data_IF_404729627140
#
_entry.id   IF_404729627140
#
_cell.length_a   1.000
_cell.length_b   1.000
_cell.length_c   1.000
_cell.angle_alpha   90.00
_cell.angle_beta   90.00
_cell.angle_gamma   90.00
#
_symmetry.space_group_name_H-M   'P 1'
#
loop_
_entity.id
_entity.type
_entity.pdbx_description
1 polymer ?
#
# COMPACT_ATOMS: atom_id res chain seq x y z
N UNK A 1 40.13 2.61 4.57
CA UNK A 1 40.89 3.56 3.41
C UNK A 1 41.73 2.75 2.64
N UNK A 2 42.21 3.07 1.26
CA UNK A 2 42.87 2.38 0.05
C UNK A 2 43.46 3.73 -0.50
N UNK A 3 44.69 3.99 0.17
CA UNK A 3 45.67 4.87 -0.52
C UNK A 3 46.44 4.37 -1.82
N UNK A 4 46.60 5.28 -2.79
CA UNK A 4 47.48 5.19 -3.81
C UNK A 4 47.23 3.43 -4.45
N UNK A 5 45.99 3.19 -4.52
CA UNK A 5 46.04 2.09 -5.59
C UNK A 5 46.25 2.14 -7.04
N UNK A 6 46.87 1.21 -7.45
CA UNK A 6 46.91 1.02 -9.20
C UNK A 6 45.27 0.18 -9.49
N UNK A 7 45.41 1.10 -10.72
CA UNK A 7 44.32 -0.32 -11.75
C UNK A 7 45.08 -1.88 -12.12
N UNK A 8 44.07 -2.83 -12.18
CA UNK A 8 45.03 -3.77 -12.36
C UNK A 8 45.30 -3.81 -13.75
N UNK A 9 45.08 -3.47 -14.76
CA UNK A 9 45.23 -3.51 -16.59
C UNK A 9 45.66 -2.03 -16.72
N UNK A 10 46.14 -1.01 -15.74
CA UNK A 10 46.59 0.04 -15.82
C UNK A 10 47.44 0.90 -14.73
N UNK A 11 48.16 0.11 -14.82
CA UNK A 11 49.52 0.29 -13.26
C UNK A 11 49.69 1.39 -13.40
N UNK A 12 49.45 2.77 -14.31
CA UNK A 12 50.15 4.07 -14.33
C UNK A 12 48.77 4.76 -13.87
N UNK A 13 47.84 4.04 -13.82
CA UNK A 13 46.77 5.15 -13.02
C UNK A 13 46.44 4.77 -11.43
N UNK A 14 47.01 5.82 -10.91
CA UNK A 14 46.81 5.95 -9.33
C UNK A 14 45.16 6.27 -8.57
N UNK A 15 44.78 5.45 -7.76
CA UNK A 15 43.23 6.55 -6.98
C UNK A 15 43.50 6.53 -5.71
N UNK A 16 42.67 6.99 -5.03
CA UNK A 16 42.59 6.87 -3.55
C UNK A 16 40.58 6.54 -3.46
N UNK A 17 40.79 5.77 -2.30
CA UNK A 17 39.02 5.48 -1.81
C UNK A 17 39.22 5.35 -0.45
N UNK A 18 38.11 5.89 -0.33
CA UNK A 18 37.60 6.00 1.35
C UNK A 18 36.23 6.03 1.44
N UNK A 19 35.44 5.14 2.17
CA UNK A 19 34.13 4.76 2.45
C UNK A 19 33.94 4.66 4.00
N UNK A 20 33.18 4.93 4.17
CA UNK A 20 32.04 4.74 5.70
C UNK A 20 31.11 3.96 5.66
N UNK A 21 30.84 3.53 6.37
CA UNK A 21 29.30 3.23 6.72
C UNK A 21 28.64 3.08 8.03
N UNK A 22 27.85 4.40 7.52
CA UNK A 22 26.98 5.00 8.74
C UNK A 22 25.60 5.00 8.91
N UNK A 23 24.63 4.79 10.03
CA UNK A 23 23.41 4.48 10.20
C UNK A 23 22.74 6.42 10.06
N UNK A 24 21.52 6.41 9.72
CA UNK A 24 20.91 7.58 9.34
C UNK A 24 21.12 8.85 10.85
N UNK A 25 20.53 8.14 11.98
CA UNK A 25 20.96 8.51 13.28
C UNK A 25 22.07 9.33 13.61
N UNK A 26 22.90 8.19 13.57
CA UNK A 26 24.63 8.93 13.80
C UNK A 26 24.91 10.32 12.71
N UNK A 27 24.55 10.10 11.79
CA UNK A 27 24.81 11.20 10.98
C UNK A 27 23.76 12.64 11.30
N UNK A 28 23.22 12.55 11.93
CA UNK A 28 21.61 13.39 12.45
C UNK A 28 22.57 13.49 13.75
N UNK A 29 23.51 13.10 14.23
CA UNK A 29 24.08 13.87 16.29
C UNK A 29 24.80 14.93 15.47
N UNK A 30 25.83 14.98 14.15
CA UNK A 30 26.27 15.94 14.11
C UNK A 30 26.52 16.55 12.64
N UNK A 31 25.19 16.23 12.01
CA UNK A 31 25.32 17.16 10.60
C UNK A 31 23.59 17.74 10.73
N UNK A 32 23.70 18.77 11.30
CA UNK A 32 22.46 19.84 11.26
C UNK A 32 21.50 20.05 10.44
N UNK A 33 22.44 19.87 9.41
CA UNK A 33 21.85 20.52 7.86
C UNK A 33 20.82 19.19 7.30
N UNK A 34 21.24 18.23 7.76
CA UNK A 34 19.61 16.64 7.47
C UNK A 34 18.89 17.41 7.77
N UNK A 35 17.69 17.05 6.68
CA UNK A 35 16.51 17.45 7.04
C UNK A 35 15.47 16.32 7.56
N UNK A 36 15.08 16.99 8.76
CA UNK A 36 13.80 16.31 9.68
C UNK A 36 12.89 16.20 9.02
N UNK A 37 11.66 14.64 9.36
CA UNK A 37 10.59 14.43 8.32
C UNK A 37 9.63 14.98 8.67
N UNK A 38 9.13 16.72 9.39
CA UNK A 38 8.05 17.16 9.74
C UNK A 38 8.86 18.37 9.57
N UNK A 39 10.01 19.16 8.66
CA UNK A 39 10.33 20.54 8.69
C UNK A 39 11.15 20.75 7.24
N UNK A 40 10.82 21.22 6.99
CA UNK A 40 10.67 21.90 4.83
C UNK A 40 11.40 23.28 5.41
N UNK A 41 12.50 23.62 5.89
CA UNK A 41 13.35 25.06 6.08
C UNK A 41 14.23 24.53 4.74
N UNK A 42 13.79 25.68 3.83
CA UNK A 42 14.51 26.10 3.01
C UNK A 42 16.41 26.30 3.34
N UNK A 43 16.64 25.15 2.74
CA UNK A 43 18.59 25.00 2.80
C UNK A 43 18.67 24.08 3.61
N UNK A 44 18.24 23.21 4.20
CA UNK A 44 18.58 21.93 4.20
C UNK A 44 18.00 20.82 3.31
N UNK A 45 19.14 19.75 3.47
CA UNK A 45 19.34 18.63 2.39
C UNK A 45 18.77 17.53 2.93
N UNK A 46 18.18 16.02 2.13
CA UNK A 46 18.31 14.80 2.37
C UNK A 46 19.40 14.04 2.53
N UNK A 47 19.60 12.91 3.30
CA UNK A 47 20.51 12.12 3.40
C UNK A 47 20.85 11.91 1.54
N UNK A 48 19.78 11.57 1.06
CA UNK A 48 20.25 11.05 -0.25
C UNK A 48 20.62 11.85 -1.24
N UNK A 49 21.14 12.98 -0.81
CA UNK A 49 21.38 14.34 -1.58
C UNK A 49 22.76 14.15 -1.60
N UNK A 50 23.60 14.14 0.01
CA UNK A 50 24.83 14.20 0.26
C UNK A 50 26.00 12.91 -0.15
N UNK A 51 25.14 11.93 1.02
CA UNK A 51 25.68 10.43 1.19
C UNK A 51 25.32 9.38 -0.39
N UNK A 52 26.20 8.72 -0.34
CA UNK A 52 26.47 7.91 -0.90
C UNK A 52 28.04 7.75 -1.59
N UNK A 53 28.20 7.17 -2.87
CA UNK A 53 29.93 7.53 -3.63
C UNK A 53 30.08 8.20 -4.30
N UNK A 54 30.82 9.26 -4.01
CA UNK A 54 31.67 10.15 -4.84
C UNK A 54 32.67 9.89 -6.09
N UNK A 55 32.57 10.31 -7.27
CA UNK A 55 33.81 10.44 -7.89
C UNK A 55 34.39 11.77 -8.09
N UNK A 56 35.80 11.84 -7.31
CA UNK A 56 36.42 12.89 -6.96
C UNK A 56 37.65 13.39 -7.69
N UNK A 57 38.41 14.63 -8.31
CA UNK A 57 39.29 14.71 -9.01
C UNK A 57 40.18 15.82 -7.99
N UNK A 58 41.34 16.15 -7.81
CA UNK A 58 41.64 17.17 -6.74
C UNK A 58 41.14 16.75 -5.63
N UNK A 59 40.98 15.33 -5.47
CA UNK A 59 39.91 15.57 -3.48
C UNK A 59 38.87 16.10 -3.59
N UNK A 60 38.58 16.80 -4.92
CA UNK A 60 37.61 17.75 -4.85
C UNK A 60 35.90 16.66 -5.81
N UNK A 61 34.77 16.10 -4.90
CA UNK A 61 33.46 15.57 -5.11
C UNK A 61 32.96 16.18 -6.39
N UNK A 62 33.11 15.81 -7.52
CA UNK A 62 32.50 15.72 -8.84
C UNK A 62 31.27 15.42 -8.95
N UNK A 63 30.83 13.85 -9.09
CA UNK A 63 30.24 13.64 -9.48
C UNK A 63 29.31 11.94 -8.76
N UNK A 64 28.20 12.26 -8.52
CA UNK A 64 27.71 10.58 -7.13
C UNK A 64 27.29 9.59 -8.73
N UNK A 65 27.94 8.61 -8.28
CA UNK A 65 27.61 7.73 -8.97
C UNK A 65 27.92 5.72 -8.03
N UNK A 66 26.50 6.43 -7.24
CA UNK A 66 25.69 4.89 -6.94
C UNK A 66 25.52 4.22 -7.96
N UNK A 67 25.46 3.97 -9.07
CA UNK A 67 25.32 3.15 -9.62
C UNK A 67 26.10 2.18 -10.37
N UNK A 68 27.33 2.34 -9.29
CA UNK A 68 28.48 1.50 -9.69
C UNK A 68 27.97 0.57 -8.79
N UNK A 69 27.23 0.73 -7.26
CA UNK A 69 27.34 -0.13 -6.16
C UNK A 69 25.97 -1.44 -6.78
N UNK A 70 26.15 -2.51 -7.00
CA UNK A 70 25.37 -3.52 -7.32
C UNK A 70 24.63 -4.81 -6.42
N UNK A 71 25.20 -4.40 -5.09
CA UNK A 71 24.96 -5.72 -4.57
C UNK A 71 25.11 -5.57 -2.93
N UNK A 72 25.06 -3.96 -2.45
CA UNK A 72 25.14 -3.03 -1.14
C UNK A 72 23.41 -3.36 -0.94
N UNK A 73 23.19 -4.14 0.58
CA UNK A 73 21.55 -3.96 1.44
C UNK A 73 20.50 -4.56 0.18
N UNK A 74 19.43 -4.46 0.69
CA UNK A 74 18.32 -5.09 0.04
C UNK A 74 17.27 -3.73 0.16
N UNK A 75 16.82 -2.75 -1.07
CA UNK A 75 15.72 -1.45 -1.02
C UNK A 75 16.83 -0.57 -1.49
N UNK A 76 15.50 0.32 -1.85
CA UNK A 76 16.22 1.77 -2.78
C UNK A 76 16.96 2.68 -1.92
N UNK A 77 17.55 2.73 -0.78
CA UNK A 77 18.50 3.67 0.13
C UNK A 77 19.22 2.78 0.66
N UNK A 78 19.81 1.70 0.18
CA UNK A 78 20.55 1.56 0.85
C UNK A 78 22.25 2.05 0.52
N UNK A 79 22.19 2.85 -0.55
CA UNK A 79 23.45 3.62 -0.57
C UNK A 79 23.74 4.81 0.13
N UNK A 80 22.40 5.30 0.54
CA UNK A 80 22.35 6.24 1.55
C UNK A 80 23.04 5.92 2.99
N UNK A 81 23.72 4.61 3.06
CA UNK A 81 24.31 4.13 4.15
C UNK A 81 25.95 4.81 4.19
N UNK A 82 26.00 4.56 2.99
CA UNK A 82 28.05 4.93 2.55
C UNK A 82 28.05 6.14 2.83
N UNK A 83 29.46 6.86 2.78
CA UNK A 83 30.01 7.95 2.33
C UNK A 83 31.43 7.48 2.30
N UNK A 84 31.22 7.51 0.58
CA UNK A 84 32.34 7.05 -0.04
C UNK A 84 32.79 8.07 -0.98
N UNK A 85 34.32 7.82 -1.13
CA UNK A 85 34.86 9.40 -2.02
C UNK A 85 35.69 8.58 -2.76
N UNK A 86 36.07 8.30 -4.51
CA UNK A 86 36.64 7.49 -4.78
C UNK A 86 38.06 9.27 -5.44
N UNK A 87 38.86 8.86 -5.50
CA UNK A 87 39.87 10.33 -6.03
C UNK A 87 40.51 9.81 -7.16
N UNK A 88 40.55 10.30 -7.97
CA UNK A 88 41.52 9.59 -9.40
C UNK A 88 41.99 11.17 -10.39
N UNK A 89 43.34 11.53 -10.34
CA UNK A 89 43.80 12.41 -11.17
C UNK A 89 43.41 12.21 -12.95
N UNK A 90 43.32 10.82 -13.26
CA UNK A 90 42.85 11.08 -14.59
C UNK A 90 42.03 11.27 -14.94
N UNK A 91 41.06 10.85 -14.30
CA UNK A 91 39.31 12.07 -14.66
C UNK A 91 39.35 13.17 -15.51
N UNK A 92 38.97 12.84 -16.60
CA UNK A 92 38.54 14.28 -17.58
C UNK A 92 37.11 14.33 -17.24
N UNK A 93 36.55 16.39 -16.31
CA UNK A 93 35.65 16.45 -16.70
C UNK A 93 35.26 17.52 -17.58
N UNK A 94 34.03 17.60 -17.51
CA UNK A 94 33.12 18.00 -18.70
C UNK A 94 33.41 19.69 -18.63
N UNK A 95 33.00 20.71 -19.21
CA UNK A 95 33.48 22.27 -19.44
C UNK A 95 32.44 22.93 -18.25
N UNK A 96 31.40 22.04 -17.92
CA UNK A 96 30.84 22.79 -16.54
C UNK A 96 31.00 22.24 -15.33
N UNK A 97 32.14 21.30 -15.37
CA UNK A 97 32.66 20.21 -14.24
C UNK A 97 31.75 19.87 -13.46
N UNK A 98 30.79 18.95 -13.87
CA UNK A 98 29.80 18.30 -13.01
C UNK A 98 29.62 17.19 -13.31
N UNK A 99 30.53 16.35 -14.82
CA UNK A 99 30.23 14.86 -14.85
C UNK A 99 32.06 14.62 -14.65
N UNK A 100 32.07 13.00 -15.25
CA UNK A 100 33.30 13.06 -15.67
C UNK A 100 33.42 12.30 -17.11
N UNK A 101 31.88 12.29 -18.30
CA UNK A 101 32.04 11.68 -19.07
C UNK A 101 33.10 12.04 -20.08
N UNK A 102 34.09 12.90 -20.26
CA UNK A 102 34.90 12.52 -21.32
C UNK A 102 36.44 12.24 -20.51
N UNK A 103 36.29 11.05 -19.68
CA UNK A 103 37.20 10.18 -19.34
C UNK A 103 36.87 9.21 -20.26
N UNK A 104 38.16 8.55 -20.65
CA UNK A 104 38.78 7.25 -21.01
C UNK A 104 37.32 6.43 -20.35
N UNK A 105 36.55 5.74 -21.30
CA UNK A 105 35.73 4.40 -20.94
C UNK A 105 36.62 2.98 -20.40
N UNK A 106 37.48 2.64 -20.62
CA UNK A 106 38.63 1.43 -19.68
C UNK A 106 39.13 2.00 -18.34
N UNK A 107 39.49 3.39 -18.58
CA UNK A 107 39.81 3.83 -16.64
C UNK A 107 38.42 3.75 -15.75
N UNK A 108 37.34 3.94 -16.48
CA UNK A 108 35.69 4.36 -15.77
C UNK A 108 35.45 2.61 -15.18
N UNK A 109 35.70 2.09 -16.20
CA UNK A 109 35.53 0.51 -15.97
C UNK A 109 35.89 -0.33 -15.20
N UNK A 110 37.35 0.11 -15.09
CA UNK A 110 38.22 -0.80 -14.18
C UNK A 110 38.09 -0.09 -12.51
N UNK A 111 38.43 1.45 -12.71
CA UNK A 111 37.93 2.38 -11.06
C UNK A 111 36.33 1.38 -10.72
N UNK A 112 35.14 1.55 -11.46
CA UNK A 112 33.73 0.59 -11.29
C UNK A 112 34.16 -0.59 -10.86
N UNK A 113 34.86 -1.64 -11.25
CA UNK A 113 35.15 -2.97 -10.86
C UNK A 113 36.19 -3.17 -9.54
N UNK A 114 37.38 -1.88 -9.48
CA UNK A 114 38.02 -1.32 -8.06
C UNK A 114 36.96 -1.39 -7.12
N UNK A 115 36.04 -0.49 -7.18
CA UNK A 115 35.21 0.00 -6.20
C UNK A 115 34.09 -1.17 -5.76
N UNK A 116 33.67 -2.08 -6.64
CA UNK A 116 32.94 -2.88 -6.47
C UNK A 116 33.43 -4.15 -5.99
N UNK A 117 34.37 -4.18 -6.25
CA UNK A 117 35.53 -5.53 -4.99
C UNK A 117 35.39 -4.98 -3.81
N UNK A 118 35.88 -3.22 -3.57
CA UNK A 118 36.32 -2.90 -2.16
C UNK A 118 34.87 -2.75 -1.39
N UNK A 119 33.54 -2.87 -2.04
CA UNK A 119 32.31 -2.63 -1.44
C UNK A 119 31.55 -4.55 -1.19
N UNK A 120 32.08 -5.02 -2.19
CA UNK A 120 31.75 -6.45 -1.87
C UNK A 120 32.51 -7.05 -0.30
N UNK A 121 34.18 -6.31 -0.32
CA UNK A 121 34.66 -6.75 1.66
C UNK A 121 34.02 -6.17 2.42
N UNK A 122 33.62 -4.41 2.45
CA UNK A 122 32.74 -4.45 3.37
C UNK A 122 31.73 -4.80 3.39
N UNK A 123 30.93 -5.11 2.63
CA UNK A 123 29.64 -6.29 2.53
C UNK A 123 29.92 -7.79 3.65
N UNK A 124 31.09 -8.19 3.16
CA UNK A 124 31.07 -9.32 3.74
C UNK A 124 31.23 -9.07 5.30
N UNK A 125 32.11 -7.83 4.96
CA UNK A 125 32.24 -7.10 6.98
C UNK A 125 31.64 -7.58 7.92
N UNK A 126 30.48 -6.31 7.30
CA UNK A 126 29.32 -6.46 7.77
C UNK A 126 28.03 -7.17 8.08
N UNK A 127 28.60 -8.31 7.04
CA UNK A 127 28.09 -9.64 7.57
C UNK A 127 28.68 -10.72 8.42
N UNK A 128 29.80 -10.46 8.53
CA UNK A 128 30.64 -10.96 9.64
C UNK A 128 30.23 -10.66 10.94
N UNK A 129 30.36 -9.27 11.00
CA UNK A 129 30.00 -8.47 12.57
C UNK A 129 28.46 -7.97 12.42
N UNK A 130 27.35 -8.82 11.98
CA UNK A 130 26.17 -8.85 13.04
C UNK A 130 25.32 -7.65 12.68
N UNK A 131 26.05 -6.96 11.86
CA UNK A 131 24.86 -5.51 11.54
C UNK A 131 24.20 -5.68 10.79
N UNK A 132 24.17 -6.64 9.83
CA UNK A 132 22.96 -7.23 9.40
C UNK A 132 21.59 -8.06 10.64
N UNK A 133 21.87 -8.56 11.30
CA UNK A 133 21.02 -9.21 12.82
C UNK A 133 20.27 -8.24 13.35
N UNK A 134 21.35 -7.14 13.53
CA UNK A 134 20.84 -5.74 14.24
C UNK A 134 19.63 -4.98 13.45
N UNK A 135 19.67 -4.77 12.31
CA UNK A 135 18.82 -4.31 11.26
C UNK A 135 17.14 -4.67 11.62
N UNK A 136 17.66 -6.64 11.24
CA UNK A 136 16.67 -7.86 11.42
C UNK A 136 15.58 -7.33 13.10
N UNK A 137 16.39 -6.80 13.79
CA UNK A 137 16.25 -7.09 15.14
C UNK A 137 15.22 -5.29 15.58
N UNK A 138 15.77 -4.55 14.47
CA UNK A 138 15.00 -3.13 15.00
C UNK A 138 14.17 -3.19 14.01
N UNK A 139 13.30 -4.11 13.23
CA UNK A 139 12.44 -4.45 12.13
C UNK A 139 11.71 -5.38 12.78
N UNK A 140 11.71 -6.40 13.72
CA UNK A 140 11.42 -7.03 14.76
C UNK A 140 10.71 -6.06 15.54
N UNK A 141 10.86 -5.40 16.32
CA UNK A 141 11.34 -4.63 17.48
C UNK A 141 10.17 -3.66 17.24
N UNK A 142 10.40 -2.78 15.86
CA UNK A 142 8.99 -1.95 15.61
C UNK A 142 8.39 -2.76 15.12
N UNK A 143 7.63 -3.82 14.42
CA UNK A 143 6.94 -4.75 14.03
C UNK A 143 5.79 -5.07 15.75
N UNK A 144 6.88 -5.97 16.30
CA UNK A 144 5.79 -5.36 17.48
C UNK A 144 5.31 -4.46 18.27
N UNK A 145 6.31 -3.29 18.36
CA UNK A 145 5.32 -2.28 19.30
C UNK A 145 4.16 -1.52 18.19
N UNK A 146 4.14 -1.91 16.64
CA UNK A 146 2.58 -1.63 15.99
C UNK A 146 1.72 -3.07 16.31
N UNK A 147 2.04 -3.93 16.66
CA UNK A 147 1.47 -5.43 17.05
C UNK A 147 0.47 -4.67 18.13
N UNK A 148 1.50 -4.74 18.78
CA UNK A 148 0.43 -3.98 20.72
C UNK A 148 -0.20 -2.70 20.68
N UNK A 149 0.51 -1.56 19.74
CA UNK A 149 -0.50 -1.11 19.83
C UNK A 149 -1.85 -1.08 18.84
N UNK A 150 -1.84 -1.98 17.81
CA UNK A 150 -3.13 -2.46 16.94
C UNK A 150 -3.92 -3.31 18.26
N UNK A 151 -3.13 -4.03 18.84
CA UNK A 151 -3.51 -4.69 19.30
C UNK A 151 -4.18 -4.10 20.59
N UNK A 152 -3.89 -3.25 20.86
CA UNK A 152 -4.58 -2.26 22.43
C UNK A 152 -5.89 -1.55 21.79
N UNK A 153 -5.51 -0.89 20.21
CA UNK A 153 -6.64 -0.42 19.85
C UNK A 153 -7.64 -1.18 19.72
N UNK A 154 -7.88 -2.49 18.93
CA UNK A 154 -9.04 -3.26 18.73
C UNK A 154 -9.35 -3.50 20.08
N UNK A 155 -8.44 -4.10 20.79
CA UNK A 155 -9.21 -4.35 22.39
C UNK A 155 -10.31 -3.19 23.06
N UNK A 156 -9.90 -1.69 22.82
CA UNK A 156 -10.48 -0.55 23.52
C UNK A 156 -11.56 -0.44 22.18
N UNK A 157 -11.55 -0.76 21.05
CA UNK A 157 -12.52 -0.79 19.96
C UNK A 157 -14.04 -1.83 20.23
N UNK A 158 -13.16 -2.91 20.69
CA UNK A 158 -14.39 -3.89 20.57
C UNK A 158 -15.78 -3.73 21.99
N UNK A 159 -14.57 -3.06 22.99
CA UNK A 159 -15.72 -2.68 24.09
C UNK A 159 -16.49 -1.86 24.24
N UNK A 160 -16.62 -1.06 22.78
CA UNK A 160 -17.86 -0.03 22.28
C UNK A 160 -18.24 -0.61 21.36
N UNK A 161 -18.26 -1.68 21.28
CA UNK A 161 -19.21 -2.55 19.59
C UNK A 161 -20.00 -2.99 19.94
N UNK A 162 -21.70 -2.21 19.48
CA UNK A 162 -22.72 -2.66 19.26
C UNK A 162 -22.57 -4.19 18.92
N UNK A 163 -24.02 -4.72 19.21
CA UNK A 163 -24.18 -6.41 19.46
C UNK A 163 -25.69 -6.64 18.71
N UNK A 164 -25.83 -7.58 17.95
CA UNK A 164 -27.56 -7.87 18.20
C UNK A 164 -27.52 -9.54 18.43
N UNK A 165 -28.49 -10.21 18.38
CA UNK A 165 -28.48 -11.60 18.67
C UNK A 165 -29.89 -12.50 17.27
N UNK A 166 -29.41 -13.49 17.07
CA UNK A 166 -30.65 -13.74 16.23
C UNK A 166 -30.21 -15.26 16.90
N UNK A 167 -31.45 -15.57 17.24
CA UNK A 167 -32.02 -17.01 17.96
C UNK A 167 -31.16 -17.26 19.05
N UNK A 168 -29.68 -18.01 19.37
CA UNK A 168 -28.90 -18.21 20.82
C UNK A 168 -27.64 -17.84 20.19
N UNK A 169 -27.74 -17.05 18.98
CA UNK A 169 -25.69 -16.45 18.16
C UNK A 169 -25.84 -14.65 18.50
N UNK A 170 -25.07 -14.78 18.99
CA UNK A 170 -23.99 -12.86 18.95
C UNK A 170 -23.60 -12.42 17.46
N UNK A 171 -24.13 -11.44 17.21
CA UNK A 171 -23.14 -10.98 15.96
C UNK A 171 -22.86 -9.58 16.58
N UNK A 172 -22.25 -9.14 16.18
CA UNK A 172 -21.20 -7.88 16.08
C UNK A 172 -21.79 -6.51 14.77
N UNK A 173 -22.06 -6.06 15.37
CA UNK A 173 -22.45 -4.81 14.37
C UNK A 173 -20.58 -4.24 13.07
N UNK A 174 -20.87 -4.78 11.95
CA UNK A 174 -19.62 -4.14 11.28
C UNK A 174 -18.61 -3.34 11.63
N UNK A 175 -17.54 -3.07 11.01
CA UNK A 175 -16.54 -1.66 10.85
C UNK A 175 -16.23 -1.68 9.52
N UNK A 176 -16.29 -2.63 8.88
CA UNK A 176 -15.59 -2.68 7.48
C UNK A 176 -16.33 -3.49 6.45
N UNK A 177 -15.82 -3.59 5.52
CA UNK A 177 -16.57 -4.54 4.44
C UNK A 177 -16.09 -5.78 4.80
N UNK A 178 -15.24 -6.57 5.27
CA UNK A 178 -14.33 -7.47 5.47
C UNK A 178 -15.46 -8.48 6.48
N UNK A 179 -15.87 -7.59 7.54
CA UNK A 179 -16.66 -7.75 8.79
C UNK A 179 -18.12 -8.12 8.04
N UNK A 180 -18.85 -7.13 7.01
CA UNK A 180 -19.90 -6.93 6.32
C UNK A 180 -20.13 -8.34 5.75
N UNK A 181 -19.07 -8.82 4.95
CA UNK A 181 -19.37 -9.87 4.57
C UNK A 181 -19.26 -10.96 5.86
N UNK A 182 -18.29 -10.87 6.62
CA UNK A 182 -19.41 -12.29 7.76
C UNK A 182 -20.76 -12.15 7.93
N UNK A 183 -21.44 -11.23 7.93
CA UNK A 183 -22.10 -10.66 8.82
C UNK A 183 -23.49 -11.23 7.49
N UNK A 184 -22.79 -10.88 6.13
CA UNK A 184 -23.77 -10.96 5.24
C UNK A 184 -23.86 -12.27 4.70
N UNK A 185 -22.81 -13.43 4.86
CA UNK A 185 -22.96 -14.80 4.73
C UNK A 185 -23.65 -15.60 6.11
N UNK A 186 -23.51 -15.19 7.08
CA UNK A 186 -24.24 -15.65 8.16
C UNK A 186 -25.41 -15.55 8.10
N UNK A 187 -25.70 -14.46 7.74
CA UNK A 187 -27.57 -13.94 7.48
C UNK A 187 -28.04 -14.60 6.36
N UNK A 188 -27.32 -14.97 5.24
CA UNK A 188 -27.58 -15.89 4.40
C UNK A 188 -28.08 -17.47 4.64
N UNK A 189 -27.24 -17.66 5.43
CA UNK A 189 -27.15 -19.41 5.95
C UNK A 189 -28.57 -19.54 6.94
N UNK A 190 -28.53 -18.03 7.16
CA UNK A 190 -29.86 -18.49 8.23
C UNK A 190 -31.16 -17.83 7.58
N UNK A 191 -31.24 -17.17 6.53
CA UNK A 191 -32.20 -16.75 6.05
C UNK A 191 -32.46 -16.73 4.48
N UNK A 192 -31.96 -17.96 3.83
CA UNK A 192 -31.18 -17.99 2.86
C UNK A 192 -32.86 -17.01 1.63
N UNK A 193 -33.89 -17.63 2.15
CA UNK A 193 -34.64 -17.05 1.21
C UNK A 193 -34.91 -15.54 1.11
N UNK A 194 -34.58 -14.92 2.22
CA UNK A 194 -34.26 -13.55 1.83
C UNK A 194 -33.71 -12.64 0.63
N UNK A 195 -32.79 -13.56 0.40
CA UNK A 195 -31.92 -13.00 -0.64
C UNK A 195 -32.26 -13.81 -2.05
N UNK A 196 -32.74 -12.94 -2.97
CA UNK A 196 -32.97 -13.44 -4.04
C UNK A 196 -31.84 -14.39 -5.00
N UNK A 197 -30.98 -14.33 -4.69
CA UNK A 197 -29.37 -14.71 -5.40
C UNK A 197 -28.53 -15.58 -4.07
N UNK A 198 -27.70 -16.12 -4.97
CA UNK A 198 -26.78 -17.25 -4.31
C UNK A 198 -25.40 -16.80 -4.76
N UNK A 199 -24.59 -16.55 -3.57
CA UNK A 199 -23.21 -15.72 -3.64
C UNK A 199 -22.21 -17.46 -3.34
N UNK A 200 -21.32 -17.39 -4.54
CA UNK A 200 -20.70 -18.73 -4.96
C UNK A 200 -18.96 -18.37 -4.35
N UNK A 201 -18.74 -17.15 -4.46
CA UNK A 201 -17.06 -17.04 -4.40
C UNK A 201 -17.13 -15.66 -3.30
N UNK A 202 -15.89 -15.05 -2.76
CA UNK A 202 -15.18 -13.79 -2.64
C UNK A 202 -14.11 -13.94 -2.60
N UNK A 203 -13.67 -12.95 -3.17
CA UNK A 203 -12.39 -12.77 -3.47
C UNK A 203 -11.93 -10.78 -3.45
N UNK A 204 -11.09 -10.26 -2.63
CA UNK A 204 -10.33 -9.23 -2.43
C UNK A 204 -9.65 -8.58 -3.18
N UNK A 205 -8.90 -9.46 -4.19
CA UNK A 205 -8.05 -8.88 -4.71
C UNK A 205 -8.30 -8.16 -6.25
N UNK A 206 -9.23 -8.29 -6.80
CA UNK A 206 -9.83 -7.51 -8.22
C UNK A 206 -11.02 -6.14 -7.96
N UNK A 207 -10.57 -6.04 -6.43
CA UNK A 207 -11.89 -4.88 -5.57
C UNK A 207 -13.03 -5.01 -6.58
N UNK A 208 -13.86 -6.72 -6.34
CA UNK A 208 -15.43 -7.95 -6.64
C UNK A 208 -15.31 -8.26 -5.92
N UNK A 209 -16.08 -8.15 -4.74
CA UNK A 209 -16.17 -8.63 -3.53
C UNK A 209 -17.01 -9.77 -3.79
N UNK A 210 -17.99 -10.16 -4.67
CA UNK A 210 -18.81 -12.01 -4.42
C UNK A 210 -19.15 -11.74 -6.06
N UNK A 211 -18.85 -12.90 -6.10
CA UNK A 211 -19.48 -13.66 -7.50
C UNK A 211 -20.97 -14.57 -7.03
N UNK A 212 -21.71 -14.10 -7.67
CA UNK A 212 -22.97 -14.74 -7.54
C UNK A 212 -23.73 -14.93 -8.77
N UNK A 213 -24.58 -16.10 -8.40
CA UNK A 213 -26.13 -16.28 -9.60
C UNK A 213 -27.52 -15.98 -8.98
N UNK A 214 -28.07 -16.25 -10.10
CA UNK A 214 -29.68 -16.33 -9.62
C UNK A 214 -29.84 -17.76 -8.87
N UNK A 215 -30.99 -17.61 -7.71
CA UNK A 215 -31.82 -18.98 -7.39
C UNK A 215 -32.25 -19.78 -8.66
N UNK A 216 -31.40 -20.66 -9.06
CA UNK A 216 -32.21 -21.63 -10.09
C UNK A 216 -31.60 -23.03 -9.70
N UNK A 217 -32.29 -24.06 -10.24
CA UNK A 217 -32.16 -25.49 -10.20
C UNK A 217 -30.87 -26.15 -10.77
N UNK A 218 -30.60 -25.16 -11.98
CA UNK A 218 -29.52 -25.10 -12.89
C UNK A 218 -28.61 -25.49 -12.20
N UNK A 219 -27.52 -26.65 -12.72
CA UNK A 219 -25.72 -26.62 -12.61
C UNK A 219 -25.14 -25.39 -12.55
N UNK A 220 -24.40 -25.57 -11.75
CA UNK A 220 -24.00 -23.99 -11.77
C UNK A 220 -22.92 -23.51 -12.98
N UNK A 221 -22.75 -24.41 -13.68
CA UNK A 221 -21.69 -24.46 -15.17
C UNK A 221 -22.30 -23.63 -16.18
N UNK A 222 -23.68 -23.88 -15.74
CA UNK A 222 -24.81 -23.52 -17.33
C UNK A 222 -25.72 -21.66 -16.97
N UNK A 223 -25.01 -21.23 -15.30
CA UNK A 223 -25.71 -20.25 -15.04
C UNK A 223 -25.04 -19.05 -15.70
N UNK A 224 -25.92 -18.18 -15.38
CA UNK A 224 -24.92 -16.66 -15.57
C UNK A 224 -24.81 -16.35 -14.52
N UNK A 225 -23.51 -15.61 -14.55
CA UNK A 225 -22.72 -14.87 -13.46
C UNK A 225 -22.77 -13.66 -13.29
N UNK A 226 -22.83 -12.51 -12.03
CA UNK A 226 -23.22 -11.71 -11.96
C UNK A 226 -21.96 -11.15 -10.46
N UNK A 227 -21.61 -10.03 -10.60
CA UNK A 227 -21.03 -9.27 -9.20
C UNK A 227 -22.19 -8.48 -7.94
N UNK A 228 -21.72 -8.81 -6.70
CA UNK A 228 -21.85 -8.14 -5.49
C UNK A 228 -21.22 -7.34 -5.29
N UNK A 229 -21.16 -6.09 -5.03
CA UNK A 229 -20.39 -5.09 -4.49
C UNK A 229 -20.67 -4.99 -3.27
N UNK A 230 -19.73 -5.10 -1.99
CA UNK A 230 -20.22 -4.99 -0.51
C UNK A 230 -19.37 -3.21 -0.38
N UNK A 231 -20.23 -3.04 0.53
CA UNK A 231 -19.94 -1.24 1.09
C UNK A 231 -20.03 -1.22 2.46
N UNK A 232 -19.17 -1.22 3.45
CA UNK A 232 -19.77 -0.74 5.57
C UNK A 232 -20.70 0.44 5.06
N UNK A 233 -20.17 1.30 4.31
CA UNK A 233 -21.17 2.18 4.76
C UNK A 233 -21.10 2.73 2.72
N UNK A 234 -22.64 3.10 2.44
CA UNK A 234 -22.82 3.08 1.27
C UNK A 234 -23.28 5.11 0.95
N UNK A 235 -21.65 5.63 0.78
CA UNK A 235 -21.64 7.13 0.84
C UNK A 235 -20.33 7.54 -0.36
N UNK A 236 -19.86 6.69 -0.91
CA UNK A 236 -18.75 7.07 -2.03
C UNK A 236 -19.90 7.53 -3.47
N UNK A 237 -19.71 8.59 -3.59
CA UNK A 237 -20.37 9.23 -5.05
C UNK A 237 -19.33 8.77 -6.08
N UNK A 238 -18.26 8.07 -5.96
CA UNK A 238 -17.44 7.44 -6.70
C UNK A 238 -17.34 6.07 -6.68
N UNK A 239 -17.67 4.74 -7.87
CA UNK A 239 -17.34 3.40 -7.46
C UNK A 239 -15.51 3.50 -8.17
N UNK A 240 -14.71 2.51 -7.62
CA UNK A 240 -13.44 1.86 -8.23
C UNK A 240 -13.40 1.23 -9.66
N UNK A 241 -14.89 0.60 -9.88
CA UNK A 241 -15.09 -0.63 -10.30
C UNK A 241 -16.78 -0.26 -11.46
N UNK A 242 -16.60 -1.12 -12.78
CA UNK A 242 -17.53 -0.55 -13.66
C UNK A 242 -18.88 -0.97 -13.61
N UNK A 243 -20.08 -0.63 -13.68
CA UNK A 243 -21.67 -0.79 -13.03
C UNK A 243 -21.65 -2.66 -14.22
N UNK A 244 -21.10 -2.71 -15.04
CA UNK A 244 -21.55 -3.74 -16.63
C UNK A 244 -21.87 -4.78 -15.05
N UNK A 245 -21.24 -5.17 -14.92
CA UNK A 245 -21.70 -7.05 -13.73
C UNK A 245 -22.16 -7.38 -12.73
N UNK A 246 -22.72 -5.79 -12.34
CA UNK A 246 -23.24 -5.64 -10.60
C UNK A 246 -24.54 -5.72 -10.52
N UNK A 247 -25.15 -6.64 -9.97
CA UNK A 247 -26.62 -6.81 -9.87
C UNK A 247 -26.98 -6.22 -8.45
N UNK A 248 -26.43 -6.39 -7.22
CA UNK A 248 -26.40 -5.94 -5.99
C UNK A 248 -25.39 -5.37 -5.59
N UNK A 249 -25.33 -4.51 -4.71
CA UNK A 249 -24.54 -3.76 -3.64
C UNK A 249 -25.14 -4.33 -2.05
N UNK A 250 -24.62 -4.62 -1.42
CA UNK A 250 -24.92 -5.23 -0.17
C UNK A 250 -23.81 -3.92 1.26
N UNK A 251 -25.38 -3.32 1.86
CA UNK A 251 -23.96 -2.27 2.57
C UNK A 251 -24.59 -2.29 4.47
N UNK A 252 -23.56 -2.37 4.96
CA UNK A 252 -24.30 -2.07 6.90
C UNK A 252 -25.49 -0.48 6.61
N UNK A 253 -24.94 -0.06 6.14
CA UNK A 253 -26.16 1.45 6.18
C UNK A 253 -25.48 2.62 4.55
N UNK A 254 -27.11 3.06 4.76
CA UNK A 254 -26.70 4.23 3.75
C UNK A 254 -25.84 5.47 4.82
N UNK A 255 -25.09 6.41 3.93
CA UNK A 255 -24.49 7.54 4.23
C UNK A 255 -25.57 8.56 4.37
N UNK A 256 -25.58 9.56 5.55
CA UNK A 256 -25.94 10.70 5.67
C UNK A 256 -26.18 11.59 4.05
N UNK A 257 -25.21 11.55 3.69
CA UNK A 257 -24.56 12.52 2.67
C UNK A 257 -25.18 12.28 1.03
N UNK A 258 -26.22 10.79 0.87
CA UNK A 258 -26.35 10.08 0.17
C UNK A 258 -28.08 10.66 0.33
N UNK A 259 -29.07 10.43 -0.40
CA UNK A 259 -30.30 10.66 -0.69
C UNK A 259 -30.75 10.09 -1.87
N UNK A 260 -32.31 10.29 -2.29
CA UNK A 260 -32.95 10.25 -3.31
C UNK A 260 -32.75 11.22 -4.24
N UNK A 261 -32.27 10.52 -5.88
CA UNK A 261 -31.45 10.96 -6.34
C UNK A 261 -30.59 11.76 -7.03
N UNK A 262 -29.44 11.11 -5.54
CA UNK A 262 -28.09 11.30 -5.68
C UNK A 262 -27.59 10.47 -6.94
N UNK A 263 -26.68 11.55 -7.81
CA UNK A 263 -25.56 10.32 -8.57
C UNK A 263 -24.84 10.22 -8.11
N UNK A 264 -24.45 8.67 -8.79
CA UNK A 264 -22.94 7.81 -8.42
C UNK A 264 -22.24 7.36 -10.00
N UNK A 265 -21.27 8.01 -9.74
CA UNK A 265 -20.14 7.71 -10.91
C UNK A 265 -19.35 6.28 -10.75
N UNK A 266 -18.54 6.39 -12.01
CA UNK A 266 -17.38 5.05 -11.59
C UNK A 266 -16.29 5.59 -12.26
N UNK A 267 -15.08 5.41 -11.52
CA UNK A 267 -13.33 5.50 -12.02
C UNK A 267 -13.17 5.25 -13.44
N UNK A 268 -13.93 4.36 -13.41
CA UNK A 268 -13.53 3.44 -15.13
C UNK A 268 -13.90 3.75 -16.33
N UNK A 269 -15.44 4.27 -16.25
CA UNK A 269 -16.00 4.38 -17.48
C UNK A 269 -16.91 5.77 -17.01
N UNK A 270 -17.56 6.35 -17.94
CA UNK A 270 -18.07 7.26 -18.52
C UNK A 270 -19.43 7.52 -18.24
N UNK A 271 -20.08 6.03 -16.94
CA UNK A 271 -21.15 5.40 -16.75
C UNK A 271 -21.73 6.21 -15.34
N UNK A 272 -22.97 6.65 -15.67
CA UNK A 272 -23.72 7.01 -14.16
C UNK A 272 -24.72 6.83 -13.95
N UNK A 273 -25.54 6.22 -12.76
CA UNK A 273 -26.64 5.88 -11.98
C UNK A 273 -27.28 6.67 -11.49
N UNK A 274 -28.48 6.72 -10.75
CA UNK A 274 -29.03 8.12 -10.43
C UNK A 274 -29.84 7.02 -9.13
N UNK A 275 -29.27 7.02 -7.56
CA UNK A 275 -29.76 6.08 -6.55
C UNK A 275 -31.60 6.28 -6.39
N UNK A 276 -32.60 6.10 -6.71
CA UNK A 276 -33.63 5.57 -6.07
C UNK A 276 -33.87 5.27 -4.62
N UNK A 277 -34.66 5.73 -3.59
CA UNK A 277 -35.19 5.60 -2.47
C UNK A 277 -36.57 5.58 -2.55
N UNK A 278 -36.97 4.65 -2.55
CA UNK A 278 -38.68 3.85 -2.23
C UNK A 278 -38.78 4.12 -0.92
N UNK A 279 -39.63 4.44 -0.15
CA UNK A 279 -40.11 4.39 1.22
C UNK A 279 -40.96 2.89 0.94
N UNK A 280 -40.94 2.49 1.96
CA UNK A 280 -41.56 1.23 2.31
C UNK A 280 -42.97 1.20 2.91
N UNK A 281 -44.34 0.99 2.40
CA UNK A 281 -45.62 0.85 2.59
C UNK A 281 -46.17 -0.16 3.65
N UNK A 282 -46.84 -0.09 4.62
CA UNK A 282 -47.46 -0.83 5.62
C UNK A 282 -46.38 -1.77 6.25
N UNK A 283 -45.29 -1.55 6.88
CA UNK A 283 -44.32 -2.00 7.51
C UNK A 283 -43.18 -2.85 6.49
N UNK A 284 -43.49 -2.59 5.35
CA UNK A 284 -42.17 -3.24 4.25
C UNK A 284 -40.96 -2.02 4.33
N UNK A 285 -40.10 -2.88 3.84
CA UNK A 285 -38.82 -2.32 4.11
C UNK A 285 -38.47 -1.05 2.58
N UNK A 286 -38.05 0.18 2.97
CA UNK A 286 -37.50 0.90 1.85
C UNK A 286 -36.53 -0.08 0.79
N UNK A 287 -37.23 0.39 -0.45
CA UNK A 287 -36.02 -0.23 -1.43
C UNK A 287 -35.63 0.80 -2.25
N UNK A 288 -34.05 0.25 -2.46
CA UNK A 288 -33.13 1.18 -2.92
C UNK A 288 -32.47 0.49 -4.02
N UNK A 289 -32.31 1.25 -5.52
CA UNK A 289 -31.87 0.64 -6.43
C UNK A 289 -31.02 2.08 -7.11
N UNK A 290 -29.87 1.59 -8.23
CA UNK A 290 -29.46 2.40 -8.92
C UNK A 290 -29.69 2.20 -10.05
N UNK A 291 -30.36 3.19 -10.98
CA UNK A 291 -30.54 3.21 -12.19
C UNK A 291 -30.26 4.14 -13.02
N UNK A 292 -30.18 4.27 -14.44
CA UNK A 292 -30.12 5.11 -15.66
C UNK A 292 -31.16 5.07 -16.56
N UNK A 293 -31.16 5.64 -17.70
CA UNK A 293 -32.07 5.55 -18.72
C UNK A 293 -31.51 4.92 -19.80
N UNK A 294 -29.97 4.86 -19.58
CA UNK A 294 -29.50 3.81 -20.67
C UNK A 294 -29.04 2.11 -20.46
N UNK A 295 -29.66 2.29 -18.73
CA UNK A 295 -29.35 1.20 -17.98
C UNK A 295 -29.95 -0.29 -18.46
N UNK A 296 -29.72 -1.58 -18.91
CA UNK A 296 -30.35 -2.76 -19.42
C UNK A 296 -31.70 -3.16 -17.69
N UNK A 297 -30.46 -2.76 -16.91
CA UNK A 297 -30.85 -3.53 -15.29
C UNK A 297 -30.74 -2.55 -13.93
N UNK A 298 -31.56 -2.51 -13.41
CA UNK A 298 -31.31 -1.48 -12.15
C UNK A 298 -30.85 -2.54 -10.93
N UNK A 299 -29.88 -1.97 -10.46
CA UNK A 299 -29.02 -2.56 -9.59
C UNK A 299 -29.40 -2.38 -8.10
N UNK A 300 -29.83 -3.21 -7.39
CA UNK A 300 -30.58 -3.62 -6.10
C UNK A 300 -29.49 -2.91 -5.32
N UNK A 301 -29.74 -1.89 -4.33
CA UNK A 301 -28.96 -1.85 -2.95
C UNK A 301 -29.90 -1.97 -1.69
N UNK A 302 -29.23 -3.17 -1.03
CA UNK A 302 -29.64 -4.12 0.05
C UNK A 302 -28.94 -3.59 0.96
N UNK A 303 -29.60 -3.06 2.29
CA UNK A 303 -29.02 -2.12 3.71
C UNK A 303 -29.49 -3.63 5.02
N UNK A 304 -28.46 -4.35 5.08
CA UNK A 304 -28.76 -5.16 6.19
C UNK A 304 -28.60 -4.89 7.60
N UNK A 305 -28.54 -3.71 8.06
CA UNK A 305 -29.12 -3.02 9.29
C UNK A 305 -30.85 -2.42 9.41
N UNK A 306 -31.71 -2.49 7.88
CA UNK A 306 -32.66 -2.04 7.74
C UNK A 306 -33.08 -3.46 8.12
N UNK A 307 -32.76 -4.69 7.41
CA UNK A 307 -33.40 -5.94 7.16
C UNK A 307 -33.16 -6.40 8.94
N UNK A 308 -32.44 -6.17 9.62
CA UNK A 308 -31.83 -6.41 10.88
C UNK A 308 -33.35 -6.21 11.51
N UNK A 309 -33.07 -4.54 11.92
CA UNK A 309 -34.27 -3.67 12.44
C UNK A 309 -35.15 -3.02 12.19
N UNK A 310 -35.97 -3.16 10.95
CA UNK A 310 -37.28 -3.00 10.88
C UNK A 310 -37.91 -4.56 10.25
N UNK A 311 -37.27 -5.22 9.26
CA UNK A 311 -37.83 -6.68 8.80
C UNK A 311 -38.03 -7.56 9.93
N UNK A 312 -36.91 -7.92 10.48
CA UNK A 312 -36.54 -8.81 11.52
C UNK A 312 -36.70 -8.33 12.86
N UNK A 313 -37.19 -7.14 12.98
CA UNK A 313 -37.51 -6.25 14.47
C UNK A 313 -36.50 -6.71 15.37
N UNK A 314 -34.90 -6.91 15.12
CA UNK A 314 -34.15 -6.97 15.99
C UNK A 314 -33.05 -5.80 16.48
N UNK A 315 -33.10 -5.32 17.71
CA UNK A 315 -32.92 -4.56 18.64
C UNK A 315 -31.25 -4.52 18.01
N UNK A 316 -30.58 -3.25 18.02
CA UNK A 316 -28.90 -3.18 18.59
C UNK A 316 -28.59 -2.65 19.29
N UNK A 317 -28.04 -3.68 20.91
CA UNK A 317 -27.42 -3.43 21.84
C UNK A 317 -25.80 -2.44 21.67
N UNK A 318 -26.29 -2.00 23.14
CA UNK A 318 -24.60 -1.63 23.41
C UNK A 318 -23.99 -2.80 24.68
N UNK A 319 -22.96 -2.70 24.37
CA UNK A 319 -22.05 -4.18 25.24
C UNK A 319 -21.84 -3.71 26.25
#
# INVERSE_FOLDING_TARGET
>A
MYAEQSLETMPEVKYDVVIYFEGDEAKRAYNPMIRERRNNSSGRYKVSDRYGLWSCKDFVPIQRINEWITSFGTGSNSYGLLHGFINCQKLKLTANRGTIANTNAQIISELKKAVQDIINEINIDLYKHDVMTLRKWKEEAKTKKFEEAAFNKRRELITCKQYFVIGNRTFLVPRNEAELYGIFISLYTLYPDEFEFEPLDYDESAGIDLLARNKTGNKIADCEFWYVELKYQFGATEFNHSFSNIRYIVCWELSSKVKDGSLLKTSVEDETRILHIIPGIDGDIKKCYLDSDNAAIKIKVICLKDYITQKWGITLLDQ
#
